data_IF_352057990176
#
_entry.id   IF_352057990176
#
_cell.length_a   1.000
_cell.length_b   1.000
_cell.length_c   1.000
_cell.angle_alpha   90.00
_cell.angle_beta   90.00
_cell.angle_gamma   90.00
#
_symmetry.space_group_name_H-M   'P 1'
#
loop_
_entity.id
_entity.type
_entity.pdbx_description
1 polymer ?
#
# COMPACT_ATOMS: atom_id res chain seq x y z
N UNK A 1 -60.62 -37.82 -14.76
CA UNK A 1 -60.20 -38.62 -15.26
C UNK A 1 -59.84 -38.44 -16.62
N UNK A 2 -58.97 -37.74 -17.25
CA UNK A 2 -59.75 -37.71 -18.52
C UNK A 2 -59.25 -39.48 -19.67
N UNK A 3 -60.57 -40.19 -19.98
CA UNK A 3 -60.37 -41.59 -20.75
C UNK A 3 -59.99 -41.27 -22.18
N UNK A 4 -58.50 -41.35 -22.67
CA UNK A 4 -58.19 -41.54 -23.87
C UNK A 4 -58.68 -42.19 -24.48
N UNK A 5 -59.80 -42.26 -25.38
CA UNK A 5 -61.08 -43.80 -26.00
C UNK A 5 -60.26 -44.20 -26.93
N UNK A 6 -59.31 -43.18 -27.94
CA UNK A 6 -59.05 -43.59 -29.75
C UNK A 6 -57.74 -44.26 -29.58
N UNK A 7 -57.10 -44.50 -30.72
CA UNK A 7 -55.53 -44.86 -30.68
C UNK A 7 -55.05 -43.78 -31.30
N UNK A 8 -55.44 -42.60 -31.96
CA UNK A 8 -55.35 -40.95 -32.02
C UNK A 8 -55.02 -40.65 -31.17
N UNK A 9 -55.63 -40.91 -29.75
CA UNK A 9 -55.37 -39.51 -28.96
C UNK A 9 -54.22 -39.99 -28.39
N UNK A 10 -53.87 -41.34 -27.72
CA UNK A 10 -52.88 -41.45 -27.30
C UNK A 10 -51.42 -41.69 -28.20
N UNK A 11 -51.55 -41.84 -29.31
CA UNK A 11 -50.71 -41.26 -30.16
C UNK A 11 -50.52 -39.41 -30.20
N UNK A 12 -50.89 -39.10 -29.89
CA UNK A 12 -51.31 -38.04 -30.43
C UNK A 12 -50.48 -37.08 -28.94
N UNK A 13 -51.16 -37.53 -27.76
CA UNK A 13 -50.51 -37.64 -26.45
C UNK A 13 -48.90 -38.22 -26.16
N UNK A 14 -48.53 -39.12 -26.60
CA UNK A 14 -47.55 -39.32 -26.34
C UNK A 14 -46.20 -38.56 -27.21
N UNK A 15 -46.66 -38.43 -28.43
CA UNK A 15 -45.88 -37.38 -29.44
C UNK A 15 -45.80 -36.14 -28.31
N UNK A 16 -46.55 -35.73 -28.09
CA UNK A 16 -46.71 -34.08 -27.40
C UNK A 16 -46.50 -34.42 -26.05
N UNK A 17 -45.99 -35.19 -24.97
CA UNK A 17 -45.27 -35.24 -24.03
C UNK A 17 -43.34 -35.89 -24.59
N UNK A 18 -43.43 -36.51 -25.25
CA UNK A 18 -42.05 -36.36 -25.72
C UNK A 18 -41.39 -35.32 -26.44
N UNK A 19 -42.13 -34.36 -27.38
CA UNK A 19 -41.68 -33.07 -27.55
C UNK A 19 -41.39 -32.13 -26.31
N UNK A 20 -42.35 -32.56 -25.20
CA UNK A 20 -42.50 -31.77 -23.81
C UNK A 20 -40.87 -31.78 -23.11
N UNK A 21 -40.69 -33.37 -23.19
CA UNK A 21 -39.63 -33.70 -22.61
C UNK A 21 -38.04 -33.48 -23.06
N UNK A 22 -38.06 -33.45 -24.78
CA UNK A 22 -37.00 -32.75 -25.53
C UNK A 22 -36.52 -31.51 -25.11
N UNK A 23 -37.20 -30.66 -25.19
CA UNK A 23 -37.76 -29.59 -25.18
C UNK A 23 -37.07 -28.60 -23.69
N UNK A 24 -37.31 -29.67 -22.33
CA UNK A 24 -37.63 -29.50 -21.32
C UNK A 24 -35.62 -30.00 -20.89
N UNK A 25 -35.33 -31.23 -21.53
CA UNK A 25 -33.81 -31.26 -21.54
C UNK A 25 -32.95 -30.51 -22.12
N UNK A 26 -33.34 -30.15 -23.79
CA UNK A 26 -32.99 -28.69 -24.10
C UNK A 26 -32.29 -27.37 -23.55
N UNK A 27 -33.81 -27.07 -22.65
CA UNK A 27 -33.45 -26.30 -21.61
C UNK A 27 -33.24 -26.25 -20.68
N UNK A 28 -32.70 -27.45 -19.83
CA UNK A 28 -31.85 -27.92 -18.84
C UNK A 28 -30.38 -27.97 -19.24
N UNK A 29 -29.63 -28.07 -20.53
CA UNK A 29 -28.34 -28.48 -20.78
C UNK A 29 -28.15 -26.93 -21.12
N UNK A 30 -29.03 -26.12 -21.56
CA UNK A 30 -28.63 -24.54 -22.11
C UNK A 30 -28.69 -23.75 -21.08
N UNK A 31 -29.29 -24.15 -20.01
CA UNK A 31 -29.24 -22.94 -18.65
C UNK A 31 -28.44 -23.58 -17.87
N UNK A 32 -27.88 -24.74 -17.96
CA UNK A 32 -26.73 -25.39 -17.23
C UNK A 32 -25.25 -24.75 -18.24
N UNK A 33 -25.37 -24.79 -19.29
CA UNK A 33 -24.15 -24.78 -19.68
C UNK A 33 -23.70 -22.80 -19.76
N UNK A 34 -25.08 -22.16 -19.95
CA UNK A 34 -24.77 -20.79 -19.68
C UNK A 34 -24.93 -20.12 -18.47
N UNK A 35 -25.23 -20.82 -17.24
CA UNK A 35 -24.69 -20.86 -15.74
C UNK A 35 -23.41 -21.05 -15.94
N UNK A 36 -22.72 -22.04 -16.35
CA UNK A 36 -21.23 -22.20 -16.12
C UNK A 36 -20.47 -21.33 -17.44
N UNK A 37 -20.55 -21.12 -18.28
CA UNK A 37 -19.96 -20.10 -18.91
C UNK A 37 -19.83 -18.00 -18.57
N UNK A 38 -21.33 -18.06 -17.77
CA UNK A 38 -21.09 -16.96 -16.94
C UNK A 38 -20.44 -16.62 -15.88
N UNK A 39 -20.37 -18.07 -15.03
CA UNK A 39 -19.55 -18.09 -13.62
C UNK A 39 -17.92 -18.01 -13.66
N UNK A 40 -17.59 -18.35 -14.77
CA UNK A 40 -16.25 -18.82 -15.74
C UNK A 40 -16.11 -17.53 -16.34
N UNK A 41 -16.47 -16.56 -16.90
CA UNK A 41 -16.49 -14.87 -17.17
C UNK A 41 -16.40 -14.11 -16.28
N UNK A 42 -17.35 -14.48 -15.49
CA UNK A 42 -17.45 -13.31 -13.73
C UNK A 42 -15.84 -13.62 -13.17
N UNK A 43 -15.81 -14.85 -13.31
CA UNK A 43 -14.14 -14.97 -12.51
C UNK A 43 -13.07 -14.70 -13.37
N UNK A 44 -13.16 -14.71 -14.53
CA UNK A 44 -11.63 -13.98 -15.40
C UNK A 44 -12.00 -12.39 -15.32
N UNK A 45 -12.86 -11.63 -15.21
CA UNK A 45 -13.30 -10.84 -14.97
C UNK A 45 -12.70 -10.28 -14.16
N UNK A 46 -13.42 -10.53 -12.56
CA UNK A 46 -12.40 -10.25 -11.36
C UNK A 46 -11.26 -10.63 -10.91
N UNK A 47 -10.81 -11.41 -11.43
CA UNK A 47 -8.99 -11.94 -11.87
C UNK A 47 -8.14 -10.52 -12.57
N UNK A 48 -8.74 -10.34 -14.01
CA UNK A 48 -8.32 -9.09 -14.55
C UNK A 48 -8.37 -8.00 -14.00
N UNK A 49 -9.36 -7.33 -13.44
CA UNK A 49 -9.77 -6.52 -12.67
C UNK A 49 -8.35 -5.90 -11.32
N UNK A 50 -8.75 -7.45 -10.40
CA UNK A 50 -7.97 -7.42 -9.28
C UNK A 50 -6.29 -7.30 -9.88
N UNK A 51 -5.83 -7.99 -10.81
CA UNK A 51 -4.56 -8.13 -11.44
C UNK A 51 -4.34 -6.32 -12.06
N UNK A 52 -5.41 -5.74 -12.36
CA UNK A 52 -4.75 -4.22 -12.86
C UNK A 52 -4.89 -2.82 -11.38
N UNK A 53 -5.84 -3.62 -10.50
CA UNK A 53 -5.10 -2.68 -9.06
C UNK A 53 -3.96 -3.34 -8.78
N UNK A 54 -3.75 -4.74 -8.31
CA UNK A 54 -2.30 -4.79 -7.89
C UNK A 54 -1.53 -4.39 -8.68
N UNK A 55 -1.00 -3.99 -9.92
CA UNK A 55 -0.40 -3.43 -10.73
C UNK A 55 -0.10 -1.97 -10.56
N UNK A 56 -1.60 -1.57 -10.75
CA UNK A 56 -1.33 0.13 -10.36
C UNK A 56 -1.02 0.30 -8.78
N UNK A 57 -1.32 -0.46 -7.98
CA UNK A 57 -1.22 -0.21 -6.21
C UNK A 57 0.87 -0.63 -6.65
N UNK A 58 0.85 -1.27 -7.20
CA UNK A 58 3.01 -2.12 -7.34
C UNK A 58 3.43 -0.63 -7.87
N UNK A 59 2.87 0.25 -9.03
CA UNK A 59 3.61 1.41 -9.48
C UNK A 59 3.84 2.51 -8.08
N UNK A 60 2.25 2.58 -7.71
CA UNK A 60 2.90 3.74 -6.08
C UNK A 60 3.93 3.20 -5.15
N UNK A 61 3.85 2.23 -5.07
CA UNK A 61 4.91 1.65 -4.01
C UNK A 61 6.15 1.64 -4.64
N UNK A 62 6.51 1.35 -6.07
CA UNK A 62 7.72 1.26 -6.56
C UNK A 62 8.16 2.56 -6.87
N UNK A 63 7.11 3.46 -7.22
CA UNK A 63 7.75 4.91 -6.97
C UNK A 63 8.40 5.68 -5.85
N UNK A 64 7.71 5.13 -4.77
CA UNK A 64 8.36 5.48 -3.41
C UNK A 64 9.44 4.51 -3.00
N UNK A 65 9.50 3.27 -3.74
CA UNK A 65 10.90 2.29 -3.21
C UNK A 65 12.00 3.00 -3.78
N UNK A 66 11.65 3.60 -5.51
CA UNK A 66 12.69 3.78 -6.46
C UNK A 66 13.64 5.29 -5.91
N UNK A 67 12.09 6.22 -5.58
CA UNK A 67 12.92 7.64 -4.69
C UNK A 67 13.90 7.42 -3.14
N UNK A 68 13.27 6.26 -2.22
CA UNK A 68 14.03 6.35 -1.40
C UNK A 68 15.68 5.69 -1.71
N UNK A 69 15.45 4.87 -2.55
CA UNK A 69 17.15 4.24 -3.28
C UNK A 69 17.85 5.08 -3.72
N UNK A 70 17.01 5.94 -4.39
CA UNK A 70 17.89 7.70 -5.12
C UNK A 70 18.42 8.35 -4.03
N UNK A 71 17.54 8.76 -3.43
CA UNK A 71 17.85 9.86 -1.90
C UNK A 71 18.92 9.24 -1.37
N UNK A 72 18.69 7.87 -0.76
CA UNK A 72 19.17 7.12 0.09
C UNK A 72 20.93 6.85 -0.85
N UNK A 73 20.70 6.61 -1.98
CA UNK A 73 22.12 6.78 -2.99
C UNK A 73 22.87 8.32 -2.68
N UNK A 74 22.20 8.83 -2.77
CA UNK A 74 22.72 10.13 -2.79
C UNK A 74 23.53 10.88 -1.62
N UNK A 75 22.29 10.93 -0.60
CA UNK A 75 23.17 10.73 0.71
C UNK A 75 24.11 10.32 0.99
N UNK A 76 24.13 8.63 0.68
CA UNK A 76 25.11 7.79 1.02
C UNK A 76 26.27 8.59 0.39
N UNK A 77 26.58 8.62 -0.73
CA UNK A 77 27.74 9.14 -1.26
C UNK A 77 28.04 11.00 -0.74
N UNK A 78 27.47 11.38 -0.45
CA UNK A 78 27.97 12.67 -0.05
C UNK A 78 28.58 12.08 1.32
N UNK A 79 28.22 11.55 2.43
CA UNK A 79 28.57 11.10 3.65
C UNK A 79 29.53 9.85 3.66
N UNK A 80 29.89 9.88 2.75
CA UNK A 80 30.92 8.68 2.19
C UNK A 80 32.34 9.02 1.67
N UNK A 81 32.04 10.53 1.13
CA UNK A 81 33.16 11.64 0.42
C UNK A 81 33.46 12.45 1.46
N UNK A 82 32.51 12.69 2.53
CA UNK A 82 33.00 13.91 3.09
C UNK A 82 33.14 13.97 4.65
N UNK A 83 33.78 14.43 5.29
CA UNK A 83 33.98 14.00 6.56
C UNK A 83 32.38 14.31 7.43
N UNK A 84 32.62 15.99 6.59
CA UNK A 84 30.93 17.12 7.21
C UNK A 84 30.53 17.28 5.81
N UNK A 85 29.21 17.35 5.91
CA UNK A 85 28.09 17.38 4.88
C UNK A 85 27.68 18.70 5.35
N UNK A 86 26.87 19.26 4.63
CA UNK A 86 26.15 21.04 4.65
C UNK A 86 25.04 20.55 4.85
N UNK A 87 24.59 20.97 5.91
CA UNK A 87 23.27 20.68 5.99
C UNK A 87 21.97 21.60 5.08
N UNK A 88 22.45 22.73 4.57
CA UNK A 88 21.17 23.64 3.28
C UNK A 88 21.81 22.49 2.34
N UNK A 89 22.65 21.84 2.38
CA UNK A 89 22.84 20.67 0.90
C UNK A 89 21.94 19.50 0.80
N UNK A 90 21.90 19.35 2.40
CA UNK A 90 21.07 17.59 2.45
C UNK A 90 19.46 17.94 2.60
N UNK A 91 18.97 19.06 3.14
CA UNK A 91 17.89 19.64 3.11
C UNK A 91 16.99 19.98 1.48
N UNK A 92 17.66 20.64 0.78
CA UNK A 92 17.75 21.30 -0.68
C UNK A 92 17.82 19.47 -1.49
N UNK A 93 17.94 18.90 -1.35
CA UNK A 93 18.28 17.29 -1.86
C UNK A 93 17.25 16.87 -1.55
N UNK A 94 17.06 16.72 -0.02
CA UNK A 94 15.61 16.22 0.13
C UNK A 94 14.65 16.78 -0.09
N UNK A 95 13.84 17.67 -0.35
CA UNK A 95 13.24 18.71 -0.73
C UNK A 95 12.71 18.63 -1.94
N UNK A 96 13.65 18.82 -2.75
CA UNK A 96 13.83 18.69 -4.35
C UNK A 96 13.49 17.44 -4.51
N UNK A 97 13.74 16.52 -4.20
CA UNK A 97 13.51 14.50 -4.72
C UNK A 97 11.79 14.56 -3.80
N UNK A 98 11.45 15.19 -2.73
CA UNK A 98 10.34 14.98 -2.10
C UNK A 98 9.25 15.68 -2.97
N UNK A 99 9.11 17.11 -3.56
CA UNK A 99 8.91 17.72 -4.69
C UNK A 99 8.26 16.84 -5.97
N UNK A 100 9.05 15.49 -6.37
CA UNK A 100 8.53 15.08 -7.28
C UNK A 100 8.31 14.04 -6.91
N UNK A 101 7.59 13.35 -5.80
CA UNK A 101 6.86 12.57 -5.44
C UNK A 101 5.14 13.01 -5.53
N UNK A 102 4.41 12.00 -5.92
CA UNK A 102 3.13 12.20 -6.40
C UNK A 102 2.29 11.42 -5.30
N UNK A 103 2.87 10.32 -4.48
CA UNK A 103 2.37 9.96 -3.28
C UNK A 103 2.84 9.89 -1.72
N UNK A 104 4.02 10.19 -1.82
CA UNK A 104 4.39 10.57 -0.72
C UNK A 104 4.22 11.85 0.21
N UNK A 105 3.19 12.06 1.06
CA UNK A 105 2.72 13.11 2.36
C UNK A 105 4.17 13.82 3.17
N UNK A 106 4.63 12.73 3.81
CA UNK A 106 5.90 12.93 4.59
C UNK A 106 7.09 12.27 3.53
N UNK A 107 8.35 13.27 4.21
CA UNK A 107 9.74 12.51 4.37
C UNK A 107 10.51 13.09 5.10
N UNK A 108 11.47 12.00 5.87
CA UNK A 108 12.40 12.79 6.85
C UNK A 108 13.43 11.96 7.02
N UNK A 109 14.34 12.82 7.13
CA UNK A 109 15.99 12.10 7.78
C UNK A 109 16.43 12.27 9.23
N UNK A 110 16.59 10.85 9.73
CA UNK A 110 17.20 10.53 10.80
C UNK A 110 18.71 10.52 10.89
N UNK A 111 19.08 11.56 12.06
CA UNK A 111 20.44 11.10 11.48
C UNK A 111 21.10 10.96 13.37
N UNK A 112 21.53 9.45 13.86
CA UNK A 112 21.94 9.10 15.13
C UNK A 112 23.40 9.43 15.19
N UNK A 113 24.30 10.16 14.41
CA UNK A 113 25.77 10.68 14.93
C UNK A 113 25.84 12.12 13.87
N UNK A 114 25.54 13.48 14.49
CA UNK A 114 25.33 14.43 13.79
C UNK A 114 26.86 15.26 13.80
N UNK A 115 28.03 14.47 13.87
CA UNK A 115 29.14 14.59 13.97
C UNK A 115 29.50 14.29 12.51
N UNK A 116 28.95 14.07 11.85
CA UNK A 116 29.09 13.93 10.44
C UNK A 116 28.37 15.59 9.38
N UNK A 117 27.64 16.37 10.13
CA UNK A 117 26.80 17.51 9.62
C UNK A 117 28.14 18.86 9.86
N UNK A 118 27.98 19.56 8.89
CA UNK A 118 28.88 20.91 9.31
C UNK A 118 27.87 21.65 10.06
N UNK A 119 28.20 22.58 10.66
CA UNK A 119 27.62 24.18 10.88
C UNK A 119 26.46 24.01 11.93
N UNK A 120 26.37 23.10 12.72
CA UNK A 120 25.58 22.41 13.82
C UNK A 120 24.96 23.39 14.54
N UNK A 121 26.01 25.24 14.65
CA UNK A 121 25.46 26.22 15.44
C UNK A 121 24.62 26.76 15.12
N UNK A 122 24.02 27.05 13.58
CA UNK A 122 23.39 27.61 12.87
C UNK A 122 22.15 26.55 12.69
N UNK A 123 22.09 25.33 13.05
CA UNK A 123 20.67 24.43 12.36
C UNK A 123 19.41 24.82 13.39
N UNK A 124 18.78 24.68 11.69
CA UNK A 124 17.25 25.07 12.22
C UNK A 124 16.78 24.18 13.74
N UNK A 125 16.30 25.10 15.01
CA UNK A 125 15.82 24.42 15.79
C UNK A 125 14.78 23.08 15.77
N UNK A 126 13.99 23.32 14.82
CA UNK A 126 13.22 22.47 14.49
C UNK A 126 13.48 21.02 14.04
N UNK A 127 15.03 20.89 13.57
CA UNK A 127 15.49 19.54 13.24
C UNK A 127 16.05 18.92 14.53
N UNK A 128 15.94 19.70 15.59
CA UNK A 128 16.41 19.00 17.47
C UNK A 128 15.17 18.93 17.83
N UNK A 129 14.88 17.49 18.48
CA UNK A 129 14.06 17.34 19.25
C UNK A 129 13.84 18.82 20.71
N UNK A 130 12.88 18.66 21.48
CA UNK A 130 12.73 19.48 22.24
C UNK A 130 13.73 19.11 23.09
N UNK A 131 13.91 18.09 23.53
CA UNK A 131 14.70 17.10 24.73
C UNK A 131 16.12 17.16 24.35
N UNK A 132 16.20 17.69 22.96
CA UNK A 132 18.01 17.55 22.19
C UNK A 132 18.76 16.58 22.05
N UNK A 133 18.10 15.20 21.87
CA UNK A 133 18.62 14.27 21.80
C UNK A 133 18.47 13.92 20.49
N UNK A 134 17.89 14.05 19.67
CA UNK A 134 17.45 13.34 18.41
C UNK A 134 17.51 14.49 17.70
N UNK A 135 18.09 14.42 16.46
CA UNK A 135 18.17 15.10 15.11
C UNK A 135 17.86 14.59 13.98
N UNK A 136 16.50 15.10 13.67
CA UNK A 136 16.32 14.65 12.34
C UNK A 136 15.14 15.91 11.44
N UNK A 137 15.67 15.88 10.42
CA UNK A 137 14.44 16.37 9.24
C UNK A 137 13.46 16.08 8.60
N UNK A 138 12.46 16.75 9.26
CA UNK A 138 10.77 16.09 8.77
C UNK A 138 10.06 17.29 7.83
N UNK A 139 10.06 16.91 6.65
CA UNK A 139 9.04 17.51 5.77
C UNK A 139 7.69 17.00 5.31
N UNK A 140 6.62 17.97 5.22
CA UNK A 140 4.90 17.57 5.00
C UNK A 140 4.94 18.32 3.98
N UNK A 141 3.95 17.38 2.65
CA UNK A 141 3.94 17.82 1.62
C UNK A 141 2.18 17.77 1.79
N UNK A 142 1.25 18.65 1.81
CA UNK A 142 -0.47 18.68 2.06
C UNK A 142 -1.10 18.02 0.20
N UNK A 143 -0.18 18.34 -0.66
CA UNK A 143 -0.87 19.10 -1.96
C UNK A 143 0.00 18.17 -2.72
N UNK A 144 0.61 16.99 -2.94
CA UNK A 144 1.94 15.88 -3.78
C UNK A 144 1.86 16.51 -4.98
N UNK A 145 -0.01 16.59 -5.45
CA UNK A 145 -0.14 16.78 -7.09
C UNK A 145 0.26 17.74 -7.59
N UNK A 146 1.65 18.63 -6.62
CA UNK A 146 2.00 19.99 -7.53
C UNK A 146 2.93 20.49 -6.58
N UNK A 147 3.71 20.65 -7.25
CA UNK A 147 5.01 21.33 -7.09
C UNK A 147 5.09 22.69 -5.94
N UNK A 148 5.71 22.30 -4.88
CA UNK A 148 6.31 23.50 -3.83
C UNK A 148 4.82 23.01 -2.67
N UNK A 149 5.08 24.14 -1.59
CA UNK A 149 4.04 24.00 -0.89
C UNK A 149 4.66 23.12 0.51
N UNK A 150 5.91 22.43 0.40
CA UNK A 150 6.97 21.97 1.56
C UNK A 150 6.71 22.86 2.57
N UNK A 151 6.64 22.33 4.14
CA UNK A 151 6.76 22.56 4.56
C UNK A 151 7.75 21.83 5.73
N UNK A 152 8.35 22.60 6.88
CA UNK A 152 8.96 22.18 7.79
C UNK A 152 8.04 21.64 9.00
N UNK A 153 8.38 20.63 9.86
CA UNK A 153 7.83 19.55 10.70
C UNK A 153 9.25 19.92 11.93
N UNK A 154 8.66 20.39 13.09
CA UNK A 154 9.44 19.92 14.32
C UNK A 154 9.80 18.66 15.13
N UNK A 155 10.99 18.23 15.07
CA UNK A 155 11.65 16.95 15.56
C UNK A 155 10.62 16.55 16.90
N UNK A 156 9.77 15.40 16.81
CA UNK A 156 8.89 14.96 17.91
C UNK A 156 10.35 14.30 19.25
N UNK A 157 10.10 14.01 20.19
CA UNK A 157 11.06 13.26 21.56
C UNK A 157 11.65 12.29 21.13
N UNK A 158 10.36 10.98 20.73
CA UNK A 158 10.34 9.97 20.42
C UNK A 158 10.73 9.44 18.78
N UNK A 159 11.14 10.33 17.79
CA UNK A 159 10.98 10.12 16.72
C UNK A 159 12.31 8.74 16.25
N UNK A 160 13.08 8.95 17.18
CA UNK A 160 14.41 7.89 16.99
C UNK A 160 13.75 6.38 17.67
N UNK A 161 12.70 6.33 17.87
CA UNK A 161 11.57 4.72 18.54
C UNK A 161 10.90 4.40 17.26
N UNK A 162 10.97 5.14 16.13
CA UNK A 162 9.95 5.31 15.19
C UNK A 162 10.15 3.74 14.21
N UNK A 163 9.28 2.92 14.71
CA UNK A 163 9.32 1.05 14.22
C UNK A 163 10.44 0.68 12.78
N UNK A 164 9.98 1.81 11.76
CA UNK A 164 10.99 1.88 10.49
C UNK A 164 12.98 1.86 10.91
N UNK A 165 12.74 2.97 11.91
CA UNK A 165 14.23 3.63 12.12
C UNK A 165 14.75 2.09 13.43
N UNK A 166 14.24 1.66 14.23
CA UNK A 166 15.11 0.61 15.14
C UNK A 166 14.63 -0.41 13.79
N UNK A 167 13.47 -0.48 13.21
CA UNK A 167 13.96 -2.35 12.78
C UNK A 167 15.60 -2.36 11.68
N UNK A 168 15.30 -1.10 10.70
CA UNK A 168 16.49 -0.18 10.48
C UNK A 168 18.15 -0.68 10.57
N UNK A 169 18.29 0.06 12.29
CA UNK A 169 19.14 -0.14 12.99
C UNK A 169 19.37 -1.97 13.53
N UNK A 170 18.58 -2.42 13.96
CA UNK A 170 19.07 -3.78 14.14
C UNK A 170 19.46 -4.84 12.88
N UNK A 171 18.18 -4.65 11.82
CA UNK A 171 18.46 -5.79 10.92
C UNK A 171 20.04 -5.43 9.58
N UNK A 172 19.86 -3.63 9.84
CA UNK A 172 21.14 -3.29 8.17
C UNK A 172 22.70 -4.00 7.84
N UNK A 173 22.66 -4.38 7.26
CA UNK A 173 23.97 -4.28 7.18
C UNK A 173 24.96 -3.60 5.87
N UNK A 174 25.88 -3.28 6.06
CA UNK A 174 27.04 -2.30 5.61
C UNK A 174 26.96 -2.98 4.10
N UNK A 175 26.86 -2.08 3.00
CA UNK A 175 26.87 -2.26 1.90
C UNK A 175 25.55 -3.05 0.71
N UNK A 176 24.73 -3.16 1.66
CA UNK A 176 23.04 -3.49 1.81
C UNK A 176 23.05 -2.65 0.93
N UNK A 177 23.25 -1.78 -1.11
CA UNK A 177 22.36 -0.62 -1.38
C UNK A 177 21.18 -0.92 -2.01
N UNK A 178 20.41 -2.05 -1.56
CA UNK A 178 19.39 -2.46 -2.28
C UNK A 178 18.04 -2.60 -1.90
N UNK A 179 18.38 -2.67 -0.38
CA UNK A 179 17.06 -3.22 0.38
C UNK A 179 16.48 -1.97 1.14
N UNK A 180 15.49 -1.62 0.55
CA UNK A 180 14.11 -0.62 0.78
C UNK A 180 13.80 -1.76 1.81
N UNK A 181 13.24 -1.30 3.18
CA UNK A 181 12.73 -1.46 4.45
C UNK A 181 11.30 -0.75 4.39
N UNK A 182 10.16 -1.76 4.18
CA UNK A 182 9.19 -1.17 4.49
C UNK A 182 8.38 -1.74 5.71
N UNK A 183 7.46 -0.44 6.14
CA UNK A 183 7.39 -0.77 7.45
C UNK A 183 5.45 -1.39 6.94
N UNK A 184 4.84 -2.07 8.51
CA UNK A 184 3.08 -2.61 7.98
C UNK A 184 2.93 -1.11 8.35
N UNK A 185 1.39 -1.31 7.30
CA UNK A 185 0.23 -0.16 7.60
C UNK A 185 -0.29 0.08 9.33
N UNK A 186 0.09 1.18 9.51
CA UNK A 186 0.10 1.64 11.03
C UNK A 186 -0.73 3.19 11.43
N UNK A 187 -1.65 3.56 12.60
CA UNK A 187 -1.51 5.29 12.79
C UNK A 187 0.07 5.53 13.20
N UNK A 188 0.27 6.76 12.67
CA UNK A 188 1.35 8.11 12.32
C UNK A 188 0.90 8.80 12.99
N UNK A 189 1.76 9.50 13.68
CA UNK A 189 1.53 10.55 14.12
C UNK A 189 2.93 11.65 14.20
N UNK A 190 2.47 12.76 13.25
CA UNK A 190 3.66 14.15 12.84
C UNK A 190 3.01 15.29 13.02
N UNK A 191 3.32 16.29 14.29
CA UNK A 191 3.37 17.57 14.67
C UNK A 191 1.71 17.37 15.24
N UNK A 192 1.43 16.21 15.95
CA UNK A 192 -0.23 16.23 16.13
C UNK A 192 -1.26 16.06 15.14
N UNK A 193 -0.77 15.92 13.95
CA UNK A 193 -1.62 14.97 12.73
C UNK A 193 -1.68 13.50 12.85
N UNK A 194 -2.50 12.61 13.50
CA UNK A 194 -2.79 11.59 13.16
C UNK A 194 -3.16 11.19 11.75
N UNK A 195 -2.43 10.45 11.26
CA UNK A 195 -3.02 9.41 10.09
C UNK A 195 -2.74 7.71 9.96
N UNK A 196 -3.05 7.51 8.77
CA UNK A 196 -2.97 6.04 8.64
C UNK A 196 -1.87 5.78 7.44
N UNK A 197 -0.43 5.43 7.64
CA UNK A 197 0.36 5.26 6.95
C UNK A 197 1.32 3.92 6.72
N UNK A 198 2.08 3.76 5.55
CA UNK A 198 3.15 3.12 5.76
C UNK A 198 4.46 3.65 5.10
N UNK A 199 5.37 3.49 5.91
CA UNK A 199 6.89 4.39 5.98
C UNK A 199 7.79 3.30 5.27
N UNK A 200 8.37 3.97 4.68
CA UNK A 200 9.65 3.41 3.68
C UNK A 200 10.91 4.32 3.99
N UNK A 201 11.63 3.29 4.11
CA UNK A 201 12.78 3.75 4.49
C UNK A 201 14.51 2.67 4.15
N UNK A 202 15.75 3.73 3.99
CA UNK A 202 17.14 3.29 3.79
C UNK A 202 18.08 3.72 5.19
N UNK A 203 18.84 2.76 5.34
CA UNK A 203 19.89 3.19 5.95
C UNK A 203 20.74 4.28 5.49
N UNK A 204 21.35 4.90 6.25
CA UNK A 204 22.92 5.71 5.93
C UNK A 204 24.27 5.63 6.33
N UNK A 205 24.90 5.88 5.97
CA UNK A 205 26.47 5.33 6.52
C UNK A 205 27.34 6.39 6.13
N UNK A 206 28.09 7.02 7.26
CA UNK A 206 29.31 7.25 6.58
C UNK A 206 30.79 6.59 6.18
N UNK A 207 31.58 7.31 5.99
CA UNK A 207 33.00 7.24 5.42
C UNK A 207 33.91 6.09 5.67
N UNK A 208 33.70 5.60 7.04
CA UNK A 208 33.79 4.10 7.71
C UNK A 208 32.89 3.09 7.69
N UNK A 209 31.44 3.25 7.26
CA UNK A 209 30.77 2.18 6.74
C UNK A 209 30.03 1.75 8.19
N UNK A 210 29.98 3.10 9.27
CA UNK A 210 28.92 2.48 10.04
C UNK A 210 27.48 3.50 9.73
N UNK A 211 26.66 2.90 10.52
CA UNK A 211 25.59 3.27 10.07
C UNK A 211 25.29 4.01 11.35
N UNK A 212 24.83 5.80 10.46
CA UNK A 212 24.97 7.12 10.91
C UNK A 212 22.73 7.71 10.84
N UNK A 213 22.15 6.75 10.58
CA UNK A 213 21.14 7.17 9.87
C UNK A 213 20.10 6.39 9.15
N UNK A 214 18.90 7.02 9.20
CA UNK A 214 18.23 6.77 7.92
C UNK A 214 16.82 7.61 7.14
N UNK A 215 16.98 7.55 6.19
CA UNK A 215 16.19 8.47 5.06
C UNK A 215 14.94 7.84 4.78
N UNK A 216 13.58 8.33 4.69
CA UNK A 216 12.38 7.47 4.61
C UNK A 216 11.62 8.85 3.80
N UNK A 217 10.46 8.09 3.59
CA UNK A 217 9.21 8.61 3.07
C UNK A 217 8.16 7.89 4.11
N UNK A 218 6.81 8.14 3.76
CA UNK A 218 5.79 8.08 4.24
C UNK A 218 4.42 8.52 3.17
N UNK A 219 3.81 7.18 2.94
CA UNK A 219 2.62 7.44 2.05
C UNK A 219 1.18 7.04 2.84
N UNK A 220 0.30 8.42 2.91
CA UNK A 220 -0.67 8.45 3.34
C UNK A 220 -2.11 7.46 2.66
N UNK A 221 -2.31 6.26 3.44
CA UNK A 221 -3.43 5.56 3.17
C UNK A 221 -4.67 6.14 3.02
N UNK A 222 -5.32 6.78 3.04
CA UNK A 222 -6.65 7.10 2.94
C UNK A 222 -6.16 7.87 1.97
N UNK A 223 -5.26 8.69 1.40
CA UNK A 223 -5.05 9.27 -0.19
C UNK A 223 -5.38 7.85 -1.32
N UNK A 224 -4.33 7.19 -0.56
CA UNK A 224 -4.37 5.61 -1.37
C UNK A 224 -5.75 5.17 -1.43
N UNK A 225 -6.59 5.25 -0.51
CA UNK A 225 -7.95 4.34 -0.71
C UNK A 225 -8.74 5.24 -1.34
N UNK A 226 -8.90 6.91 -1.25
CA UNK A 226 -9.62 7.41 -2.61
C UNK A 226 -9.28 6.63 -4.01
N UNK A 227 -8.13 6.99 -4.28
CA UNK A 227 -7.54 6.60 -5.43
C UNK A 227 -8.03 5.12 -5.75
N UNK A 228 -8.10 4.03 -5.08
CA UNK A 228 -8.46 1.94 -5.36
C UNK A 228 -10.15 2.80 -5.35
N UNK A 229 -10.56 3.72 -4.40
CA UNK A 229 -12.58 3.21 -4.38
C UNK A 229 -12.93 4.15 -5.25
N UNK A 230 -12.42 4.90 -6.21
CA UNK A 230 -12.58 5.53 -7.43
C UNK A 230 -13.69 4.89 -8.41
N UNK A 231 -14.76 5.39 -8.24
CA UNK A 231 -16.06 4.51 -8.99
C UNK A 231 -16.03 4.18 -10.19
N UNK A 232 -14.93 4.80 -11.25
CA UNK A 232 -14.63 4.94 -12.78
C UNK A 232 -13.83 3.39 -12.57
N UNK A 233 -13.47 2.58 -11.22
CA UNK A 233 -12.69 1.48 -11.06
C UNK A 233 -14.14 -0.11 -10.88
N UNK A 234 -15.29 0.37 -11.06
CA UNK A 234 -16.13 -0.61 -10.37
C UNK A 234 -16.81 -1.64 -11.39
N UNK A 235 -15.96 -2.67 -11.63
CA UNK A 235 -17.18 -3.79 -12.78
C UNK A 235 -17.84 -4.32 -12.09
N UNK A 236 -18.10 -4.29 -10.91
CA UNK A 236 -19.92 -4.89 -11.23
C UNK A 236 -20.58 -3.94 -10.04
N UNK A 237 -21.66 -4.00 -9.63
CA UNK A 237 -22.81 -3.01 -8.75
C UNK A 237 -22.27 -3.65 -7.14
N UNK A 238 -21.83 -3.11 -6.22
CA UNK A 238 -21.81 -3.81 -5.29
C UNK A 238 -20.59 -4.82 -5.21
N UNK A 239 -19.97 -4.39 -5.95
CA UNK A 239 -18.19 -4.78 -5.42
C UNK A 239 -17.18 -4.41 -4.23
N UNK A 240 -16.87 -4.80 -3.86
CA UNK A 240 -16.06 -4.54 -2.83
C UNK A 240 -14.45 -4.83 -2.81
N UNK A 241 -13.55 -3.79 -2.78
CA UNK A 241 -12.11 -4.08 -3.24
C UNK A 241 -11.53 -3.41 -1.49
N UNK A 242 -10.37 -4.25 -1.38
CA UNK A 242 -9.47 -4.28 -0.10
C UNK A 242 -8.09 -4.86 -0.54
N UNK A 243 -7.64 -3.81 0.03
CA UNK A 243 -6.12 -4.02 -0.16
C UNK A 243 -5.54 -4.51 0.75
N UNK A 244 -4.52 -5.69 1.22
CA UNK A 244 -4.42 -6.05 2.48
C UNK A 244 -2.94 -6.47 2.44
N UNK A 245 -2.01 -6.50 3.15
CA UNK A 245 -0.54 -7.04 3.63
C UNK A 245 -0.67 -8.34 3.32
N UNK A 246 0.86 -8.80 3.40
CA UNK A 246 0.66 -10.60 3.66
C UNK A 246 0.58 -11.16 5.59
N UNK A 247 0.75 -10.26 6.05
CA UNK A 247 -0.27 -10.74 7.35
C UNK A 247 -1.87 -10.34 7.15
N UNK A 248 -2.20 -9.99 6.14
CA UNK A 248 -3.70 -10.22 6.42
C UNK A 248 -4.57 -8.56 6.76
N UNK A 249 -3.77 -7.85 6.79
CA UNK A 249 -4.15 -6.34 7.88
C UNK A 249 -4.22 -5.81 6.91
N UNK A 250 -5.67 -4.78 6.70
CA UNK A 250 -6.47 -4.37 5.71
C UNK A 250 -5.97 -3.07 5.31
N UNK A 251 -5.31 -2.65 4.48
CA UNK A 251 -4.70 -0.64 4.33
C UNK A 251 -5.58 -0.40 3.56
N UNK A 252 -6.44 -0.91 3.02
CA UNK A 252 -7.58 -0.02 2.01
C UNK A 252 -8.90 -0.86 2.21
N UNK A 253 -10.04 -0.22 2.81
CA UNK A 253 -11.32 -0.76 2.82
C UNK A 253 -12.26 0.40 2.72
N UNK A 254 -13.33 -0.02 2.27
CA UNK A 254 -14.75 1.21 2.11
C UNK A 254 -14.95 1.95 3.29
N UNK A 255 -15.30 0.99 4.27
CA UNK A 255 -15.32 1.03 5.63
C UNK A 255 -13.93 1.77 6.54
N UNK A 256 -13.53 2.75 6.69
CA UNK A 256 -12.24 3.33 7.80
C UNK A 256 -12.20 2.55 8.65
N UNK A 257 -13.26 2.04 9.49
CA UNK A 257 -13.18 0.89 10.65
C UNK A 257 -12.72 -0.51 10.60
N UNK A 258 -12.64 -0.43 9.09
CA UNK A 258 -11.85 -2.01 8.61
C UNK A 258 -10.50 -1.86 8.74
N UNK A 259 -9.78 -0.55 8.06
CA UNK A 259 -8.19 -0.03 8.07
C UNK A 259 -7.85 -0.66 9.30
N UNK A 260 -6.54 -1.49 9.10
CA UNK A 260 -5.74 -1.71 10.61
C UNK A 260 -6.22 -3.31 11.32
N UNK A 261 -7.55 -3.75 10.19
CA UNK A 261 -8.04 -5.07 11.02
C UNK A 261 -7.92 -6.09 9.87
N UNK A 262 -8.06 -7.37 10.14
CA UNK A 262 -7.85 -8.46 9.32
C UNK A 262 -9.06 -8.36 8.98
N UNK A 263 -9.30 -9.47 7.67
CA UNK A 263 -10.62 -9.45 6.97
C UNK A 263 -11.80 -10.19 8.41
N UNK A 264 -10.96 -11.02 8.52
CA UNK A 264 -12.03 -11.89 9.77
C UNK A 264 -12.53 -11.17 10.86
N UNK A 265 -11.95 -9.88 11.56
CA UNK A 265 -12.22 -9.14 12.50
C UNK A 265 -13.60 -8.30 11.75
N UNK A 266 -13.77 -7.84 10.50
CA UNK A 266 -14.96 -7.43 10.26
C UNK A 266 -15.50 -8.40 9.55
N UNK A 267 -15.06 -9.66 9.07
CA UNK A 267 -16.25 -10.78 8.43
C UNK A 267 -15.91 -11.49 9.42
N UNK A 268 -16.88 -12.53 10.00
CA UNK A 268 -16.90 -13.69 10.82
C UNK A 268 -17.13 -15.06 9.57
N UNK A 269 -17.47 -15.23 8.40
CA UNK A 269 -17.35 -16.20 7.61
C UNK A 269 -16.35 -16.91 7.36
N UNK A 270 -16.70 -18.01 7.21
CA UNK A 270 -15.59 -18.86 6.65
C UNK A 270 -14.73 -18.44 5.77
N UNK A 271 -15.34 -17.80 4.58
CA UNK A 271 -14.55 -17.20 3.66
C UNK A 271 -13.78 -16.59 3.66
N UNK A 272 -14.10 -15.48 4.87
CA UNK A 272 -12.84 -14.63 5.31
C UNK A 272 -11.78 -15.19 5.87
N UNK A 273 -12.11 -15.99 6.38
CA UNK A 273 -10.89 -17.17 7.08
C UNK A 273 -9.88 -17.66 6.22
N UNK A 274 -10.70 -18.36 5.45
CA UNK A 274 -9.85 -19.02 4.11
C UNK A 274 -9.10 -17.96 3.23
N UNK A 275 -9.82 -16.66 3.17
CA UNK A 275 -9.27 -15.64 2.11
C UNK A 275 -7.63 -15.11 3.00
N UNK A 276 -7.71 -15.00 4.57
CA UNK A 276 -6.34 -14.65 5.44
C UNK A 276 -5.52 -16.00 5.62
N UNK A 277 -6.28 -16.89 5.64
CA UNK A 277 -5.25 -18.05 5.35
C UNK A 277 -4.49 -18.11 4.29
N UNK A 278 -4.97 -18.09 2.99
CA UNK A 278 -4.31 -18.13 1.72
C UNK A 278 -3.34 -16.90 1.79
N UNK A 279 -3.82 -15.78 1.91
CA UNK A 279 -2.65 -14.80 2.21
C UNK A 279 -1.40 -14.52 3.20
N UNK A 280 -1.05 -15.76 4.20
CA UNK A 280 -0.23 -15.66 4.97
C UNK A 280 0.48 -17.33 4.20
N UNK A 281 0.15 -17.76 3.00
CA UNK A 281 0.81 -18.85 2.46
C UNK A 281 1.29 -18.46 1.34
#
# INVERSE_FOLDING_TARGET
>A
MFRLSSVSSKLLLSVAISIIVAIALIIAIVSFQVASYSEKEAKNAISLSSKRYVNYIQGILNEEVTLTKAVATSLNGMFQNNDHVDINLIESLIKNAFDSSHYAVYTFLYLKDTTVLSDMQNVDKKYISPDGKTFSMIFFDQITEKSGGITTISTPNNFSQLNLIQNIEQNVKYGDKDSVFVDSPRKLNYDNNEFLGINFGMPIFNNKGKFIGVIGYTIDLLKISEIILDPKFDFFEGNTRILMNDQGIIAVHENKNGILKTLFDINKDQSAQLIVEAVKN
#
